data_IF_345624496766
#
_entry.id   IF_345624496766
#
_cell.length_a   1.000
_cell.length_b   1.000
_cell.length_c   1.000
_cell.angle_alpha   90.00
_cell.angle_beta   90.00
_cell.angle_gamma   90.00
#
_symmetry.space_group_name_H-M   'P 1'
#
loop_
_entity.id
_entity.type
_entity.pdbx_description
1 polymer ?
#
# COMPACT_ATOMS: atom_id res chain seq x y z
N UNK A 1 -20.00 -15.83 -4.97
CA UNK A 1 -19.40 -16.17 -4.06
C UNK A 1 -18.05 -16.10 -4.46
N UNK A 2 -16.58 -15.92 -3.12
CA UNK A 2 -15.02 -15.93 -3.62
C UNK A 2 -14.57 -17.01 -3.35
N UNK A 3 -14.08 -17.86 -3.48
CA UNK A 3 -13.13 -19.05 -3.50
C UNK A 3 -11.78 -18.33 -2.34
N UNK A 4 -11.13 -17.80 -3.01
CA UNK A 4 -10.23 -16.80 -2.52
C UNK A 4 -10.08 -15.85 -1.48
N UNK A 5 -11.94 -15.72 -1.19
CA UNK A 5 -11.87 -14.60 0.04
C UNK A 5 -11.13 -14.51 1.35
N UNK A 6 -10.92 -15.81 1.79
CA UNK A 6 -10.37 -15.89 3.13
C UNK A 6 -8.73 -16.01 3.43
N UNK A 7 -7.94 -16.31 2.15
CA UNK A 7 -6.38 -16.10 1.64
C UNK A 7 -6.14 -14.51 1.55
N UNK A 8 -7.21 -13.82 0.35
CA UNK A 8 -7.10 -12.65 0.19
C UNK A 8 -6.99 -11.62 1.45
N UNK A 9 -7.73 -11.96 2.40
CA UNK A 9 -7.72 -11.51 3.66
C UNK A 9 -6.86 -11.21 4.66
N UNK A 10 -6.23 -12.56 4.85
CA UNK A 10 -5.33 -12.78 5.59
C UNK A 10 -3.98 -12.11 4.52
N UNK A 11 -3.68 -12.42 3.35
CA UNK A 11 -2.56 -11.98 2.94
C UNK A 11 -2.54 -10.12 3.12
N UNK A 12 -3.57 -9.34 2.72
CA UNK A 12 -4.10 -8.39 2.42
C UNK A 12 -3.42 -7.43 4.01
N UNK A 13 -3.53 -8.40 5.16
CA UNK A 13 -3.47 -7.87 6.53
C UNK A 13 -1.77 -8.17 6.49
N UNK A 14 -0.92 -9.12 6.08
CA UNK A 14 -0.11 -9.65 6.35
C UNK A 14 1.43 -7.94 5.32
N UNK A 15 0.30 -8.08 3.80
CA UNK A 15 1.57 -7.15 3.05
C UNK A 15 1.08 -5.73 3.68
N UNK A 16 0.02 -5.17 4.06
CA UNK A 16 -0.25 -3.73 4.71
C UNK A 16 0.40 -3.38 6.12
N UNK A 17 0.27 -4.43 6.89
CA UNK A 17 0.94 -4.33 7.47
C UNK A 17 2.15 -4.15 8.05
N UNK A 18 2.60 -4.83 7.19
CA UNK A 18 4.54 -5.31 6.68
C UNK A 18 4.67 -3.80 6.33
N UNK A 19 4.03 -3.14 5.22
CA UNK A 19 4.06 -2.01 4.42
C UNK A 19 4.40 -0.92 5.69
N UNK A 20 2.93 -0.84 6.63
CA UNK A 20 2.81 0.54 7.57
C UNK A 20 3.86 0.03 9.13
N UNK A 21 4.32 -1.19 9.12
CA UNK A 21 5.52 -1.14 10.03
C UNK A 21 6.99 -0.58 9.53
N UNK A 22 7.38 -0.87 8.48
CA UNK A 22 8.72 -0.64 7.81
C UNK A 22 8.49 0.53 7.04
N UNK A 23 7.65 1.16 6.51
CA UNK A 23 7.57 2.32 6.07
C UNK A 23 6.82 3.42 5.75
N UNK A 24 7.79 5.03 5.71
CA UNK A 24 7.02 6.02 5.78
C UNK A 24 6.31 5.99 4.68
N UNK A 25 5.25 6.75 4.35
CA UNK A 25 4.72 7.39 2.76
C UNK A 25 4.41 8.57 3.16
N UNK A 26 4.78 9.09 2.52
CA UNK A 26 4.71 10.29 1.74
C UNK A 26 4.51 10.85 0.40
N UNK A 27 3.78 11.78 0.12
CA UNK A 27 3.82 12.55 -0.97
C UNK A 27 5.40 13.16 -1.85
N UNK A 28 4.99 12.99 -3.10
CA UNK A 28 6.52 13.77 -3.54
C UNK A 28 6.59 15.44 -3.70
N UNK A 29 7.30 15.91 -3.14
CA UNK A 29 7.69 17.73 -2.45
C UNK A 29 6.63 18.29 -3.76
N UNK A 30 7.04 18.20 -5.32
CA UNK A 30 5.92 18.88 -5.77
C UNK A 30 4.95 18.29 -6.45
N UNK A 31 4.32 17.19 -5.61
CA UNK A 31 3.02 16.17 -5.74
C UNK A 31 1.68 16.73 -4.64
N UNK A 32 0.49 16.97 -5.17
CA UNK A 32 -0.84 16.86 -4.09
C UNK A 32 -0.96 15.36 -3.88
N UNK A 33 -1.88 15.48 -3.09
CA UNK A 33 -2.67 13.50 -2.84
C UNK A 33 -3.36 13.31 -4.02
N UNK A 34 -2.79 11.69 -4.08
CA UNK A 34 -3.97 11.28 -5.26
C UNK A 34 -5.12 11.57 -4.96
N UNK A 35 -6.13 11.88 -6.19
CA UNK A 35 -7.47 11.50 -6.89
C UNK A 35 -8.03 10.42 -6.02
N UNK A 36 -8.87 10.00 -5.34
CA UNK A 36 -10.07 8.74 -5.13
C UNK A 36 -10.70 8.41 -6.66
N UNK A 37 -10.60 9.54 -7.94
CA UNK A 37 -11.59 8.44 -9.05
C UNK A 37 -10.72 7.86 -8.98
N UNK A 38 -11.58 6.38 -9.99
CA UNK A 38 -11.13 5.10 -10.58
C UNK A 38 -11.18 5.31 -11.58
N UNK A 39 -10.54 4.14 -12.60
CA UNK A 39 -10.73 3.66 -13.79
C UNK A 39 -11.55 2.49 -14.02
N UNK A 40 -13.39 2.25 -14.22
CA UNK A 40 -14.08 0.99 -13.93
C UNK A 40 -13.67 0.23 -15.95
N UNK A 41 -13.10 -1.00 -15.39
CA UNK A 41 -13.11 -1.81 -16.71
C UNK A 41 -13.93 -3.53 -16.09
N UNK A 42 -12.66 -4.61 -16.23
CA UNK A 42 -13.03 -5.69 -15.49
C UNK A 42 -12.87 -5.23 -14.12
N UNK A 43 -12.02 -4.41 -13.62
CA UNK A 43 -11.86 -4.25 -12.22
C UNK A 43 -12.17 -2.79 -11.90
N UNK A 44 -11.92 -2.43 -10.50
CA UNK A 44 -12.00 -0.87 -10.52
C UNK A 44 -10.40 -0.63 -10.09
N UNK A 45 -9.69 0.76 -10.31
CA UNK A 45 -8.28 0.22 -10.40
C UNK A 45 -8.09 2.23 -10.34
N UNK A 46 -7.19 2.61 -9.46
CA UNK A 46 -6.58 3.83 -9.48
C UNK A 46 -6.27 4.73 -10.35
N UNK A 47 -6.70 5.90 -10.49
CA UNK A 47 -5.72 6.89 -11.61
C UNK A 47 -4.39 6.40 -11.20
N UNK A 48 -3.15 6.91 -12.21
CA UNK A 48 -1.59 6.70 -11.53
C UNK A 48 -1.45 7.82 -10.82
N UNK A 49 -0.49 7.32 -10.00
CA UNK A 49 -0.47 8.29 -8.93
C UNK A 49 1.40 7.75 -8.50
N UNK A 50 1.68 8.52 -8.01
CA UNK A 50 3.33 8.39 -7.34
C UNK A 50 3.20 8.83 -5.93
N UNK A 51 4.12 8.18 -4.95
CA UNK A 51 4.17 8.21 -3.94
C UNK A 51 5.79 7.63 -3.34
N UNK A 52 6.31 8.48 -2.26
CA UNK A 52 7.39 7.99 -1.88
C UNK A 52 7.48 7.20 -0.05
N UNK A 53 9.02 6.17 -0.73
CA UNK A 53 8.68 4.73 0.57
C UNK A 53 9.91 5.46 1.06
N UNK A 54 10.00 5.81 2.55
CA UNK A 54 11.11 5.89 3.55
C UNK A 54 10.90 4.62 4.23
N UNK A 55 12.15 4.09 4.25
CA UNK A 55 12.20 3.06 5.60
C UNK A 55 12.49 3.51 6.83
N UNK A 56 11.15 3.06 7.44
CA UNK A 56 11.37 3.26 9.24
C UNK A 56 12.65 2.67 9.68
N UNK A 57 13.18 3.40 10.64
CA UNK A 57 14.73 2.57 11.29
C UNK A 57 13.78 1.33 12.17
N UNK A 58 14.20 0.39 11.67
CA UNK A 58 14.43 -0.96 11.92
C UNK A 58 15.50 -0.80 12.98
N UNK A 59 15.32 -1.02 14.56
CA UNK A 59 16.40 -1.06 15.36
C UNK A 59 16.60 -2.62 15.09
N UNK A 60 17.59 -3.52 14.21
CA UNK A 60 17.55 -5.01 13.91
C UNK A 60 19.03 -4.81 15.22
N UNK A 61 18.10 -5.00 16.34
CA UNK A 61 19.10 -5.74 17.14
C UNK A 61 19.82 -7.42 16.98
N UNK A 62 21.03 -6.72 16.22
CA UNK A 62 21.51 -8.18 15.78
C UNK A 62 21.60 -8.99 16.81
N UNK A 63 21.24 -9.87 16.80
CA UNK A 63 21.39 -11.35 17.34
C UNK A 63 22.49 -12.23 16.64
#
# INVERSE_FOLDING_TARGET
MCLGKALAEMELFIFLTTLIQRYSFSVPQSASLPTLQDRFGLSCSPLPYKICLTQRRCEETQL
#
